data_IF_529109365868
#
_entry.id   IF_529109365868
#
_cell.length_a   1.000
_cell.length_b   1.000
_cell.length_c   1.000
_cell.angle_alpha   90.00
_cell.angle_beta   90.00
_cell.angle_gamma   90.00
#
_symmetry.space_group_name_H-M   'P 1'
#
loop_
_entity.id
_entity.type
_entity.pdbx_description
1 polymer ?
#
# COMPACT_ATOMS: atom_id res chain seq x y z
N UNK A 1 -17.74 38.38 -5.64
CA UNK A 1 -17.60 37.35 -6.32
C UNK A 1 -15.73 37.39 -5.53
N UNK A 2 -14.99 38.42 -5.42
CA UNK A 2 -13.52 38.41 -5.14
C UNK A 2 -13.52 37.87 -3.89
N UNK A 3 -14.02 38.20 -3.19
CA UNK A 3 -14.37 37.89 -1.21
C UNK A 3 -14.44 36.24 -1.29
N UNK A 4 -15.28 35.90 -2.18
CA UNK A 4 -15.70 34.45 -1.75
C UNK A 4 -14.37 33.53 -2.37
N UNK A 5 -13.78 34.02 -3.60
CA UNK A 5 -12.95 33.71 -3.93
C UNK A 5 -11.36 33.29 -3.40
N UNK A 6 -11.56 34.61 -2.13
CA UNK A 6 -10.29 35.14 -1.31
C UNK A 6 -10.62 34.11 -0.18
N UNK A 7 -11.86 33.66 0.69
CA UNK A 7 -12.43 32.54 0.97
C UNK A 7 -12.04 31.37 1.13
N UNK A 8 -12.52 31.03 -0.40
CA UNK A 8 -12.20 29.80 -0.91
C UNK A 8 -10.39 28.98 -1.15
N UNK A 9 -10.32 30.44 -1.74
CA UNK A 9 -8.83 30.32 -1.58
C UNK A 9 -7.96 30.29 -0.13
N UNK A 10 -8.02 31.04 0.72
CA UNK A 10 -8.21 30.80 2.05
C UNK A 10 -8.28 29.57 2.62
N UNK A 11 -9.15 28.91 2.40
CA UNK A 11 -9.89 27.60 3.10
C UNK A 11 -9.30 26.77 2.65
N UNK A 12 -8.80 26.64 1.17
CA UNK A 12 -8.06 25.32 0.43
C UNK A 12 -6.21 25.88 0.88
N UNK A 13 -6.08 27.03 1.06
CA UNK A 13 -4.50 27.11 1.82
C UNK A 13 -4.08 26.68 3.12
N UNK A 14 -5.36 26.94 3.87
CA UNK A 14 -5.71 26.60 5.21
C UNK A 14 -5.88 24.91 5.59
N UNK A 15 -6.00 24.15 4.39
CA UNK A 15 -5.83 22.69 4.57
C UNK A 15 -4.86 22.23 5.16
N UNK A 16 -4.13 22.12 5.85
CA UNK A 16 -2.77 20.83 6.22
C UNK A 16 -2.90 19.85 5.66
N UNK A 17 -1.92 20.01 4.50
CA UNK A 17 -1.33 18.82 4.07
C UNK A 17 -1.38 17.28 4.64
N UNK A 18 -2.36 16.73 4.26
CA UNK A 18 -2.84 15.57 4.71
C UNK A 18 -1.40 14.60 4.58
N UNK A 19 -1.62 13.19 5.42
CA UNK A 19 -0.64 12.03 5.03
C UNK A 19 -1.13 11.01 5.01
N UNK A 20 -1.37 10.50 3.28
CA UNK A 20 -2.38 9.67 3.20
C UNK A 20 -1.78 8.09 2.82
N UNK A 21 -2.06 7.24 3.85
CA UNK A 21 -1.62 5.86 3.61
C UNK A 21 -2.72 5.37 2.80
N UNK A 22 -2.28 5.10 1.39
CA UNK A 22 -3.02 4.55 0.51
C UNK A 22 -2.52 3.01 0.23
N UNK A 23 -3.26 1.49 0.60
CA UNK A 23 -3.10 0.30 0.47
C UNK A 23 -4.02 -0.35 -0.32
N UNK A 24 -3.87 -0.74 -1.93
CA UNK A 24 -4.46 -1.57 -2.54
C UNK A 24 -3.80 -2.80 -2.84
N UNK A 25 -5.01 -3.29 -3.25
CA UNK A 25 -4.46 -4.69 -3.79
C UNK A 25 -4.08 -4.84 -5.19
N UNK A 26 -4.45 -3.93 -6.13
CA UNK A 26 -4.36 -3.72 -7.42
C UNK A 26 -3.96 -2.34 -7.96
N UNK A 27 -3.38 -1.85 -9.06
CA UNK A 27 -2.86 -1.13 -9.56
C UNK A 27 -2.17 -1.12 -11.28
N UNK A 28 -2.67 -0.07 -12.06
CA UNK A 28 -2.14 0.04 -13.49
C UNK A 28 -1.24 0.41 -13.05
N UNK A 29 0.39 0.36 -13.84
CA UNK A 29 0.41 -0.77 -15.15
C UNK A 29 0.96 -2.09 -14.25
N UNK A 30 1.19 -2.41 -13.27
CA UNK A 30 1.79 -3.73 -12.72
C UNK A 30 1.45 -4.87 -12.75
N UNK A 31 0.01 -4.36 -12.88
CA UNK A 31 -1.09 -5.99 -13.09
C UNK A 31 -2.04 -5.35 -14.16
N UNK A 32 -2.40 -6.15 -14.72
CA UNK A 32 -3.69 -6.15 -16.07
C UNK A 32 -4.77 -5.31 -15.23
N UNK A 33 -5.32 -4.60 -16.33
CA UNK A 33 -6.55 -3.69 -16.14
C UNK A 33 -8.02 -3.77 -15.79
N UNK A 34 -8.69 -4.16 -14.62
CA UNK A 34 -9.32 -3.85 -13.85
C UNK A 34 -9.87 -2.67 -13.44
N UNK A 35 -11.39 -2.65 -13.17
CA UNK A 35 -12.00 -0.91 -12.41
C UNK A 35 -11.09 -0.94 -11.01
N UNK A 36 -10.99 -2.18 -9.83
CA UNK A 36 -9.81 -2.02 -9.12
C UNK A 36 -8.78 -1.26 -9.46
N UNK A 37 -7.51 -1.75 -10.35
CA UNK A 37 -6.02 -1.52 -10.39
C UNK A 37 -6.26 0.28 -11.38
N UNK A 38 -7.20 0.55 -12.20
CA UNK A 38 -7.58 1.93 -12.40
C UNK A 38 -7.60 2.55 -11.47
N UNK A 39 -9.24 2.83 -10.45
CA UNK A 39 -9.36 3.18 -8.86
C UNK A 39 -7.86 3.40 -8.71
N UNK A 40 -6.97 2.20 -8.04
CA UNK A 40 -5.92 1.78 -7.26
C UNK A 40 -4.38 2.79 -8.18
N UNK A 41 -4.88 3.09 -9.48
CA UNK A 41 -3.83 4.03 -9.56
C UNK A 41 -3.93 5.69 -10.11
N UNK A 42 -5.85 6.14 -10.35
CA UNK A 42 -6.25 7.37 -10.27
C UNK A 42 -6.40 7.80 -9.33
N UNK A 43 -6.93 7.12 -7.71
CA UNK A 43 -7.31 7.87 -6.57
C UNK A 43 -6.15 8.19 -5.92
N UNK A 44 -4.72 7.37 -5.92
CA UNK A 44 -3.36 8.00 -4.68
C UNK A 44 -2.65 9.42 -5.89
N UNK A 45 -3.26 9.44 -7.40
CA UNK A 45 -2.53 10.49 -7.98
C UNK A 45 -3.43 11.55 -8.07
N UNK A 46 -4.62 11.61 -7.54
CA UNK A 46 -5.52 12.85 -7.58
C UNK A 46 -5.76 13.37 -6.26
N UNK A 47 -5.07 12.43 -4.96
CA UNK A 47 -5.19 13.01 -3.27
C UNK A 47 -3.66 13.37 -4.04
N UNK A 48 -2.77 13.14 -4.15
CA UNK A 48 -1.40 13.96 -4.69
C UNK A 48 -1.50 15.23 -5.08
N UNK A 49 -2.26 15.42 -6.09
CA UNK A 49 -2.56 16.45 -7.08
C UNK A 49 -2.80 17.54 -6.00
N UNK A 50 -4.08 16.89 -5.33
CA UNK A 50 -4.67 18.04 -4.54
C UNK A 50 -3.88 18.36 -3.12
N UNK A 51 -2.78 18.18 -3.78
CA UNK A 51 -1.31 18.64 -2.26
C UNK A 51 -1.09 17.77 -0.75
N UNK A 52 -1.84 16.47 -0.90
CA UNK A 52 -1.51 15.88 0.22
C UNK A 52 -0.65 14.93 0.02
N UNK A 53 0.32 14.59 1.17
CA UNK A 53 1.68 13.45 0.87
C UNK A 53 1.23 12.03 1.30
N UNK A 54 1.16 11.59 0.23
CA UNK A 54 0.58 10.12 0.33
C UNK A 54 1.95 9.09 -0.10
N UNK A 55 1.67 7.88 0.38
CA UNK A 55 2.25 6.82 0.17
C UNK A 55 1.30 5.57 -0.19
N UNK A 56 1.91 4.44 -0.88
CA UNK A 56 1.37 4.00 -1.51
C UNK A 56 1.73 2.35 -1.67
N UNK A 57 1.14 1.69 -1.10
CA UNK A 57 1.03 -0.11 -1.13
C UNK A 57 0.61 -0.49 -1.90
N UNK A 58 1.17 -1.75 -2.41
CA UNK A 58 0.27 -2.75 -3.06
C UNK A 58 1.60 -4.50 -3.00
N UNK A 59 0.60 -5.22 -2.82
CA UNK A 59 1.26 -6.66 -2.72
C UNK A 59 2.29 -7.08 -4.21
N UNK A 60 3.33 -7.89 -3.72
CA UNK A 60 3.92 -8.01 -5.13
C UNK A 60 3.51 -9.10 -5.64
N UNK A 61 2.24 -9.08 -6.62
CA UNK A 61 2.01 -10.62 -7.30
C UNK A 61 2.58 -10.45 -7.72
N UNK A 62 3.32 -12.47 -8.27
CA UNK A 62 3.93 -13.06 -9.02
C UNK A 62 3.96 -12.79 -10.55
N UNK A 63 2.42 -11.98 -10.85
CA UNK A 63 2.59 -11.52 -11.91
C UNK A 63 3.20 -10.80 -13.24
N UNK A 64 3.87 -9.90 -11.62
CA UNK A 64 4.71 -8.78 -12.09
C UNK A 64 5.74 -8.72 -12.74
N UNK A 65 5.98 -8.08 -13.82
CA UNK A 65 7.09 -7.92 -14.42
C UNK A 65 8.21 -7.21 -13.76
N UNK A 66 8.97 -7.43 -12.51
CA UNK A 66 9.82 -6.43 -12.05
C UNK A 66 10.82 -5.77 -12.77
N UNK A 67 11.28 -6.35 -13.57
CA UNK A 67 12.22 -5.51 -14.73
C UNK A 67 11.81 -4.38 -15.65
N UNK A 68 10.36 -4.95 -16.20
CA UNK A 68 9.68 -4.04 -16.91
C UNK A 68 9.39 -2.94 -16.20
N UNK A 69 8.68 -3.27 -15.06
CA UNK A 69 8.18 -2.10 -14.11
C UNK A 69 9.37 -1.58 -12.97
N UNK A 70 11.10 -1.69 -13.83
CA UNK A 70 12.05 -1.60 -12.73
C UNK A 70 11.59 -1.51 -11.08
N UNK A 71 10.99 -2.03 -10.37
CA UNK A 71 11.17 -2.58 -8.70
C UNK A 71 12.44 -2.90 -8.86
N UNK A 72 12.79 -2.23 -7.50
CA UNK A 72 14.12 -2.58 -6.84
C UNK A 72 13.77 -2.38 -5.76
N UNK A 73 14.20 -3.52 -4.82
CA UNK A 73 14.73 -3.66 -3.24
C UNK A 73 15.28 -2.76 -2.27
N UNK A 74 14.52 -2.20 -1.57
CA UNK A 74 15.14 -1.25 -0.78
C UNK A 74 15.27 -1.92 0.69
N UNK A 75 17.12 -2.26 0.66
CA UNK A 75 17.55 -2.90 1.51
C UNK A 75 17.19 -2.32 3.03
N UNK A 76 17.18 -1.45 3.11
CA UNK A 76 17.40 -0.59 4.78
C UNK A 76 15.49 -0.70 5.12
N UNK A 77 14.48 -0.85 4.33
CA UNK A 77 13.04 -1.41 4.62
C UNK A 77 12.94 -3.04 4.84
N UNK A 78 14.10 -3.75 3.64
CA UNK A 78 14.00 -5.49 3.57
C UNK A 78 14.35 -5.87 5.32
N UNK A 79 14.44 -7.16 4.92
CA UNK A 79 15.47 -7.99 6.18
C UNK A 79 14.52 -8.14 7.75
N UNK A 80 13.39 -7.55 7.61
CA UNK A 80 12.53 -8.07 8.98
C UNK A 80 11.32 -9.15 8.50
N UNK A 81 10.89 -9.92 9.67
CA UNK A 81 10.54 -11.33 9.71
C UNK A 81 9.29 -10.81 10.31
N UNK A 82 8.39 -10.91 9.48
CA UNK A 82 6.88 -11.38 10.07
C UNK A 82 6.41 -12.65 10.68
N UNK A 83 5.95 -12.86 11.86
CA UNK A 83 5.80 -14.06 11.77
C UNK A 83 3.94 -14.75 12.18
N UNK A 84 3.96 -16.00 11.19
CA UNK A 84 3.15 -16.44 10.75
C UNK A 84 2.77 -17.77 11.58
N UNK A 85 1.86 -18.02 12.35
CA UNK A 85 1.66 -19.68 12.71
C UNK A 85 3.40 -20.19 13.07
N UNK A 86 3.76 -19.47 14.24
CA UNK A 86 5.21 -20.03 14.75
C UNK A 86 6.32 -20.02 13.25
N UNK A 87 6.37 -19.75 12.64
CA UNK A 87 6.99 -19.64 10.97
C UNK A 87 7.20 -18.00 10.64
N UNK A 88 8.56 -17.63 10.61
CA UNK A 88 9.16 -16.57 10.20
C UNK A 88 9.19 -16.58 8.70
N UNK A 89 8.37 -15.46 7.88
CA UNK A 89 8.60 -15.08 6.91
C UNK A 89 9.19 -13.86 6.35
N UNK A 90 10.56 -13.88 6.05
CA UNK A 90 10.91 -12.47 5.63
C UNK A 90 10.59 -11.80 4.72
N UNK A 91 10.59 -10.50 5.01
CA UNK A 91 9.41 -9.61 5.12
C UNK A 91 10.60 -8.35 3.68
N UNK A 92 9.99 -8.46 2.31
CA UNK A 92 11.16 -8.08 1.13
C UNK A 92 10.40 -6.73 0.67
N UNK A 93 10.62 -5.54 0.91
CA UNK A 93 10.01 -4.05 0.37
C UNK A 93 11.01 -4.02 -0.93
N UNK A 94 10.19 -3.69 -1.73
CA UNK A 94 10.40 -3.07 -3.59
C UNK A 94 9.90 -1.61 -3.54
N UNK A 95 10.37 -1.23 -4.45
CA UNK A 95 9.95 0.20 -4.81
C UNK A 95 10.20 0.56 -6.25
N UNK A 96 8.67 0.58 -6.81
CA UNK A 96 8.76 1.09 -8.09
C UNK A 96 8.37 2.95 -8.72
N UNK A 97 8.56 3.19 -9.58
CA UNK A 97 8.40 4.99 -9.43
C UNK A 97 7.27 5.08 -11.08
N UNK A 98 5.94 5.77 -10.91
CA UNK A 98 5.22 5.88 -11.52
C UNK A 98 5.62 7.48 -12.36
N UNK A 99 6.36 7.40 -12.79
CA UNK A 99 7.20 9.04 -13.81
C UNK A 99 6.11 10.09 -13.98
N UNK A 100 5.11 9.94 -14.71
CA UNK A 100 4.32 10.33 -15.46
C UNK A 100 3.11 11.59 -14.33
N UNK A 101 3.04 10.06 -13.10
CA UNK A 101 2.39 10.98 -12.18
C UNK A 101 3.03 11.18 -10.41
N UNK A 102 4.80 11.04 -10.92
CA UNK A 102 5.09 11.93 -9.85
C UNK A 102 5.51 10.49 -8.69
N UNK A 103 4.74 9.60 -8.76
CA UNK A 103 4.12 8.67 -7.29
C UNK A 103 5.27 7.50 -7.42
N UNK A 104 5.79 7.13 -6.08
CA UNK A 104 6.47 6.06 -5.96
C UNK A 104 5.10 4.72 -4.96
N UNK A 105 5.37 3.56 -5.40
CA UNK A 105 4.89 2.63 -5.13
C UNK A 105 5.54 2.06 -4.48
N UNK A 106 5.23 0.62 -2.92
CA UNK A 106 5.94 0.33 -2.35
C UNK A 106 5.14 -1.22 -2.20
N UNK A 107 6.10 -2.35 -2.83
CA UNK A 107 5.71 -3.26 -3.02
C UNK A 107 5.90 -4.17 -2.02
N UNK A 108 5.46 -4.91 -0.95
CA UNK A 108 5.49 -6.28 0.02
C UNK A 108 5.54 -7.53 -0.61
N UNK A 109 6.73 -7.69 -0.58
CA UNK A 109 7.10 -8.98 -1.69
C UNK A 109 7.57 -10.45 -0.36
N UNK A 110 7.44 -11.09 -0.66
CA UNK A 110 7.97 -12.65 -0.05
C UNK A 110 7.56 -14.34 -0.72
N UNK A 111 8.51 -14.13 -0.67
CA UNK A 111 9.04 -15.80 -2.13
C UNK A 111 8.05 -16.77 -1.54
N UNK A 112 7.45 -16.96 -0.67
CA UNK A 112 6.61 -18.28 -0.13
C UNK A 112 5.22 -17.68 -0.40
N UNK A 113 5.00 -16.53 -0.29
CA UNK A 113 3.28 -15.93 -0.78
C UNK A 113 3.23 -15.52 -2.00
N UNK A 114 3.84 -14.54 -2.35
CA UNK A 114 3.60 -14.23 -3.55
C UNK A 114 4.77 -14.39 -4.58
N UNK A 115 6.07 -15.63 -4.81
CA UNK A 115 6.58 -15.46 -5.85
C UNK A 115 6.24 -16.99 -7.22
N UNK A 116 6.14 -16.27 -8.39
CA UNK A 116 5.41 -16.63 -9.30
C UNK A 116 3.82 -17.70 -9.38
N UNK A 117 2.89 -16.52 -8.07
CA UNK A 117 2.10 -17.17 -8.07
C UNK A 117 0.85 -15.82 -8.96
N UNK A 118 -0.11 -16.52 -9.11
CA UNK A 118 -1.12 -15.27 -9.55
C UNK A 118 -1.70 -14.04 -8.37
N UNK A 119 -2.76 -13.56 -8.55
CA UNK A 119 -3.18 -12.86 -7.38
C UNK A 119 -3.87 -13.70 -6.19
N UNK A 120 -4.95 -13.95 -6.88
CA UNK A 120 -5.51 -15.12 -5.36
C UNK A 120 -6.30 -16.30 -5.90
N UNK A 121 -6.14 -16.37 -7.10
CA UNK A 121 -6.30 -18.11 -7.60
C UNK A 121 -5.37 -18.67 -8.14
N UNK A 122 -5.38 -19.82 -9.36
CA UNK A 122 -4.48 -20.34 -10.29
C UNK A 122 -4.96 -20.55 -11.27
N UNK A 123 -3.70 -20.87 -12.26
CA UNK A 123 -4.55 -21.21 -13.43
C UNK A 123 -6.20 -21.62 -14.14
N UNK A 124 -6.60 -22.87 -13.52
CA UNK A 124 -7.55 -23.47 -13.27
C UNK A 124 -9.33 -22.06 -12.35
N UNK A 125 -8.65 -21.06 -11.59
CA UNK A 125 -9.83 -20.69 -10.96
C UNK A 125 -9.84 -20.73 -9.50
N UNK A 126 -8.85 -21.88 -9.36
CA UNK A 126 -8.98 -22.15 -7.51
C UNK A 126 -8.00 -21.16 -6.95
N UNK A 127 -8.87 -20.88 -5.71
CA UNK A 127 -8.58 -19.84 -4.86
C UNK A 127 -7.13 -20.73 -3.80
N UNK A 128 -6.10 -20.04 -3.96
CA UNK A 128 -5.38 -20.21 -2.75
C UNK A 128 -5.78 -20.37 -1.75
N UNK A 129 -5.46 -21.64 -0.97
CA UNK A 129 -5.98 -21.65 0.44
C UNK A 129 -5.01 -21.43 1.58
N UNK A 130 -4.25 -20.33 1.10
CA UNK A 130 -3.14 -19.58 2.04
C UNK A 130 -3.55 -18.20 1.64
N UNK A 131 -4.55 -17.78 1.05
CA UNK A 131 -4.78 -16.35 0.85
C UNK A 131 -5.26 -15.38 2.25
N UNK A 132 -5.41 -16.18 3.59
CA UNK A 132 -5.59 -15.64 4.79
C UNK A 132 -3.99 -15.35 5.21
N UNK A 133 -3.72 -16.10 4.86
CA UNK A 133 -2.40 -15.53 5.45
C UNK A 133 -1.64 -15.08 4.65
N UNK A 134 -1.63 -14.30 3.41
CA UNK A 134 -1.29 -13.81 3.02
C UNK A 134 -2.00 -12.44 2.89
N UNK A 135 -2.93 -11.95 3.18
CA UNK A 135 -3.47 -10.88 3.42
C UNK A 135 -2.91 -10.52 5.26
N UNK A 136 -2.60 -11.17 5.74
CA UNK A 136 -1.99 -11.06 7.46
C UNK A 136 -0.93 -10.36 6.99
N UNK A 137 0.05 -11.36 6.29
CA UNK A 137 1.54 -11.01 5.68
C UNK A 137 1.52 -9.39 5.18
N UNK A 138 0.95 -9.28 3.79
CA UNK A 138 0.65 -8.06 3.07
C UNK A 138 0.26 -6.96 4.54
N UNK A 139 -1.03 -7.12 4.85
CA UNK A 139 -1.28 -5.91 6.35
C UNK A 139 -0.37 -5.73 7.44
N UNK A 140 0.52 -6.73 7.91
CA UNK A 140 1.78 -6.26 8.79
C UNK A 140 3.06 -5.99 8.12
N UNK A 141 3.14 -6.23 7.26
CA UNK A 141 4.18 -6.18 6.02
C UNK A 141 4.23 -4.55 5.84
N UNK A 142 2.79 -3.75 5.39
CA UNK A 142 2.78 -2.44 5.30
C UNK A 142 2.54 -1.83 6.81
N UNK A 143 2.34 -2.01 7.76
CA UNK A 143 2.18 -1.38 9.18
C UNK A 143 3.81 -1.47 10.23
N UNK A 144 4.16 -2.51 9.59
CA UNK A 144 5.64 -2.73 9.97
C UNK A 144 6.93 -1.43 9.22
N UNK A 145 6.69 -1.47 7.51
CA UNK A 145 7.40 -0.58 6.94
C UNK A 145 6.97 0.50 7.35
N UNK A 146 6.09 1.48 7.61
CA UNK A 146 5.43 2.47 8.27
C UNK A 146 5.97 2.98 9.20
N UNK A 147 6.01 2.25 10.58
CA UNK A 147 6.78 2.37 11.32
C UNK A 147 8.45 2.10 11.18
N UNK A 148 8.86 1.86 10.45
CA UNK A 148 10.42 1.93 10.10
C UNK A 148 10.62 2.96 9.22
N UNK A 149 9.71 3.28 8.30
CA UNK A 149 9.79 4.64 7.57
C UNK A 149 9.71 6.02 8.71
N UNK A 150 8.79 5.99 9.96
CA UNK A 150 8.64 6.80 10.55
C UNK A 150 7.57 8.14 10.20
N UNK A 151 6.87 7.51 9.80
CA UNK A 151 5.95 8.51 9.24
C UNK A 151 4.03 7.74 9.74
N UNK A 152 3.78 8.71 9.90
CA UNK A 152 2.68 8.84 10.64
C UNK A 152 1.08 9.78 9.52
N UNK A 153 0.46 8.42 9.11
CA UNK A 153 -0.76 9.02 8.48
C UNK A 153 -1.60 9.96 9.43
N UNK A 154 -2.53 10.44 8.67
CA UNK A 154 -3.77 11.12 9.16
C UNK A 154 -4.81 10.16 8.64
N UNK A 155 -4.64 9.90 7.45
CA UNK A 155 -5.63 8.97 6.94
C UNK A 155 -5.05 7.49 6.49
N UNK A 156 -5.80 6.54 6.57
CA UNK A 156 -5.90 5.39 5.93
C UNK A 156 -6.55 4.47 4.86
N UNK A 157 -6.76 4.56 4.01
CA UNK A 157 -7.63 4.02 2.89
C UNK A 157 -7.10 2.39 2.53
N UNK A 158 -7.90 2.02 2.71
CA UNK A 158 -7.89 0.25 1.93
C UNK A 158 -8.80 -0.01 0.83
N UNK A 159 -8.05 -0.29 0.24
CA UNK A 159 -8.63 -0.96 -1.48
C UNK A 159 -8.65 -2.60 -1.44
N UNK A 160 -9.75 -3.39 -1.38
CA UNK A 160 -9.74 -4.63 -2.06
C UNK A 160 -9.69 -5.47 -0.80
N UNK A 161 -9.79 -7.07 -0.60
CA UNK A 161 -9.83 -7.85 0.36
C UNK A 161 -9.01 -8.29 1.46
N UNK A 162 -7.74 -8.37 0.30
CA UNK A 162 -6.11 -8.45 1.15
C UNK A 162 -5.74 -7.13 1.78
N UNK A 163 -6.50 -5.75 1.90
CA UNK A 163 -6.24 -4.73 3.01
C UNK A 163 -6.66 -4.92 4.16
N UNK A 164 -8.14 -5.65 4.12
CA UNK A 164 -9.50 -5.60 4.71
C UNK A 164 -8.91 -5.75 6.47
N UNK A 165 -8.15 -6.89 6.45
CA UNK A 165 -7.81 -6.95 7.71
C UNK A 165 -6.48 -5.66 8.04
N UNK A 166 -6.50 -4.54 7.42
CA UNK A 166 -5.48 -3.75 8.24
C UNK A 166 -5.83 -2.43 9.34
N UNK A 167 -7.51 -2.28 9.53
CA UNK A 167 -7.62 -1.62 10.10
C UNK A 167 -7.89 -2.60 11.43
N UNK A 168 -8.45 -3.59 11.86
CA UNK A 168 -8.33 -4.54 12.35
C UNK A 168 -7.06 -4.41 13.90
N UNK A 169 -5.86 -4.77 12.58
CA UNK A 169 -4.62 -4.85 13.33
C UNK A 169 -4.42 -3.32 14.00
N UNK A 170 -4.62 -2.15 13.11
CA UNK A 170 -4.33 -0.75 13.82
C UNK A 170 -5.16 -0.69 15.11
N UNK A 171 -6.27 -0.89 15.14
CA UNK A 171 -7.27 -1.06 16.24
C UNK A 171 -7.00 -1.92 17.43
N UNK A 172 -6.15 -2.89 17.17
CA UNK A 172 -5.33 -3.89 18.19
C UNK A 172 -4.44 -3.92 18.52
N UNK A 173 -3.30 -4.88 17.77
CA UNK A 173 -2.14 -5.08 17.90
C UNK A 173 -1.08 -3.72 17.36
N UNK A 174 -1.22 -2.54 16.93
CA UNK A 174 -0.68 -1.48 16.67
C UNK A 174 -1.41 -0.60 17.20
N UNK A 175 -2.49 -0.09 18.12
CA UNK A 175 -3.55 0.98 18.73
C UNK A 175 -2.07 1.70 19.17
N UNK A 176 -1.08 1.28 19.86
CA UNK A 176 -0.30 2.04 20.98
C UNK A 176 0.93 2.48 19.84
N UNK A 177 0.95 2.21 18.91
CA UNK A 177 2.37 2.44 17.97
C UNK A 177 2.22 3.22 17.76
N UNK A 178 3.41 4.74 17.86
CA UNK A 178 3.28 5.88 17.40
C UNK A 178 2.75 6.72 16.08
N UNK A 179 3.33 5.53 15.26
CA UNK A 179 2.53 5.51 13.75
C UNK A 179 0.85 6.26 13.77
N UNK A 180 0.22 5.29 14.38
CA UNK A 180 -0.95 4.67 14.32
C UNK A 180 -1.57 5.30 15.56
N UNK A 181 -1.22 5.69 16.36
CA UNK A 181 -1.89 5.76 17.97
C UNK A 181 -3.24 7.19 17.72
N UNK A 182 -3.11 7.97 16.62
CA UNK A 182 -4.15 9.05 16.73
C UNK A 182 -4.83 8.82 15.14
N UNK A 183 -4.86 7.77 14.62
CA UNK A 183 -5.45 7.42 13.36
C UNK A 183 -6.76 6.59 13.40
#
# INVERSE_FOLDING_TARGET
MAELLRFVLNYIITMDSKKVLFITQEMVPYVPETLVAQDGRQMPQAIQELGSEIRTFMPRWGIINERRNQLHEVIRLSGMNIIIDDTDHPLIIKVASIQAARMQVYFIDNDDYFHKRAMFADGNGEEYTDNVERAIFYARGVLETVKKLRWCPDVIYCQGWISAVVPFYIKTAYREEPPFAET
#
